data_IF_652161058804
#
_entry.id   IF_652161058804
#
_cell.length_a   1.000
_cell.length_b   1.000
_cell.length_c   1.000
_cell.angle_alpha   90.00
_cell.angle_beta   90.00
_cell.angle_gamma   90.00
#
_symmetry.space_group_name_H-M   'P 1'
#
loop_
_entity.id
_entity.type
_entity.pdbx_description
1 polymer ?
#
# COMPACT_ATOMS: atom_id res chain seq x y z
N UNK A 1 -3.79 -6.93 6.24
CA UNK A 1 -2.23 -7.14 6.51
C UNK A 1 -2.24 -6.17 7.85
N UNK A 2 -1.11 -6.09 8.45
CA UNK A 2 -0.37 -5.65 9.49
C UNK A 2 0.74 -4.68 8.80
N UNK A 3 0.88 -3.61 9.40
CA UNK A 3 2.04 -2.73 8.78
C UNK A 3 2.15 -0.93 9.61
N UNK A 4 3.88 -1.58 9.71
CA UNK A 4 4.43 -0.03 10.54
C UNK A 4 4.26 1.07 9.22
N UNK A 5 4.00 2.34 9.42
CA UNK A 5 4.68 3.23 8.96
C UNK A 5 5.57 4.36 9.77
N UNK A 6 6.11 4.63 8.61
CA UNK A 6 7.48 5.66 9.18
C UNK A 6 7.30 7.61 8.29
N UNK A 7 6.89 8.32 8.86
CA UNK A 7 7.24 9.37 8.56
C UNK A 7 8.44 10.58 8.72
N UNK A 8 9.36 10.32 8.00
CA UNK A 8 10.91 10.69 7.98
C UNK A 8 10.56 12.30 7.40
N UNK A 9 9.42 13.06 6.66
CA UNK A 9 9.71 14.27 6.72
C UNK A 9 8.14 14.54 6.55
N UNK A 10 7.87 15.55 7.14
CA UNK A 10 7.01 16.02 7.84
C UNK A 10 7.07 17.79 7.19
N UNK A 11 6.12 18.80 7.12
CA UNK A 11 6.19 19.77 6.76
C UNK A 11 4.60 20.57 6.57
N UNK A 12 5.06 22.11 6.52
CA UNK A 12 3.78 22.34 6.44
C UNK A 12 4.17 23.81 5.56
N UNK A 13 3.15 24.16 4.93
CA UNK A 13 3.02 25.25 3.82
C UNK A 13 1.75 26.14 4.02
N UNK A 14 2.46 27.35 3.98
CA UNK A 14 1.00 28.22 4.25
C UNK A 14 0.84 29.00 2.41
N UNK A 15 -0.55 28.88 2.03
CA UNK A 15 -1.02 29.26 0.77
C UNK A 15 -1.37 30.44 1.26
N UNK A 16 -0.86 31.60 0.49
CA UNK A 16 -0.74 32.93 0.91
C UNK A 16 -1.01 33.82 2.16
N UNK A 17 -0.47 33.09 2.92
CA UNK A 17 -0.56 33.19 4.80
C UNK A 17 -2.10 33.18 5.59
N UNK A 18 -3.16 32.46 4.54
CA UNK A 18 -3.85 32.40 5.29
C UNK A 18 -4.59 31.14 5.50
N UNK A 19 -3.67 30.14 4.38
CA UNK A 19 -4.36 28.80 4.93
C UNK A 19 -3.08 27.64 4.97
N UNK A 20 -2.93 27.02 5.98
CA UNK A 20 -1.87 26.12 6.30
C UNK A 20 -2.43 24.75 5.77
N UNK A 21 -1.61 24.16 5.25
CA UNK A 21 -1.43 22.82 4.57
C UNK A 21 -0.43 22.00 5.37
N UNK A 22 -1.04 20.99 5.56
CA UNK A 22 0.45 20.36 5.87
C UNK A 22 0.62 18.65 5.42
N UNK A 23 1.44 18.53 5.18
CA UNK A 23 2.00 17.47 4.41
C UNK A 23 2.66 16.26 5.29
N UNK A 24 2.96 14.81 5.09
CA UNK A 24 3.94 13.90 5.25
C UNK A 24 4.59 12.93 3.77
N UNK A 25 6.21 12.75 4.19
CA UNK A 25 6.39 11.83 3.33
C UNK A 25 6.14 10.26 4.36
N UNK A 26 5.70 9.61 3.54
CA UNK A 26 5.76 7.96 4.76
C UNK A 26 6.33 6.87 3.89
N UNK A 27 7.07 5.92 4.60
CA UNK A 27 7.54 4.46 4.10
C UNK A 27 6.82 3.70 5.30
N UNK A 28 6.50 2.91 4.43
CA UNK A 28 5.88 1.46 5.31
C UNK A 28 6.44 0.37 5.00
N UNK A 29 6.15 -0.64 5.92
CA UNK A 29 6.47 -1.79 6.18
C UNK A 29 5.73 -2.84 6.60
N UNK A 30 5.11 -3.96 5.89
CA UNK A 30 3.95 -4.43 6.26
C UNK A 30 3.85 -6.20 5.77
N UNK A 31 3.55 -7.20 7.03
CA UNK A 31 3.42 -8.45 6.35
C UNK A 31 1.35 -9.05 6.49
N UNK A 32 1.01 -9.63 5.52
CA UNK A 32 0.07 -9.87 5.52
C UNK A 32 -0.22 -11.23 4.80
N UNK A 33 -1.65 -11.52 4.82
CA UNK A 33 -1.74 -12.83 3.99
C UNK A 33 -2.17 -12.75 2.68
N UNK A 34 -1.62 -13.06 1.89
CA UNK A 34 -2.16 -13.16 0.46
C UNK A 34 -2.89 -14.13 0.05
N UNK A 35 -4.72 -14.15 -0.35
CA UNK A 35 -4.99 -15.46 -0.61
C UNK A 35 -5.09 -15.63 -2.57
N UNK A 36 -4.64 -16.49 -3.18
CA UNK A 36 -4.58 -16.36 -4.77
C UNK A 36 -5.70 -17.56 -5.19
N UNK A 37 -6.88 -16.87 -5.78
CA UNK A 37 -7.56 -17.77 -6.18
C UNK A 37 -6.88 -18.42 -7.72
N UNK A 38 -6.93 -20.05 -7.36
CA UNK A 38 -6.29 -20.54 -8.97
C UNK A 38 -8.32 -20.87 -9.73
N UNK A 39 -7.97 -20.56 -10.92
CA UNK A 39 -9.18 -20.73 -11.57
C UNK A 39 -8.53 -22.57 -12.27
N UNK A 40 -9.49 -23.13 -12.79
CA UNK A 40 -9.03 -24.36 -13.15
C UNK A 40 -9.51 -23.89 -14.84
N UNK A 41 -8.32 -24.00 -14.87
CA UNK A 41 -7.45 -23.92 -16.87
C UNK A 41 -7.22 -25.70 -17.13
N UNK A 42 -7.80 -26.04 -18.11
CA UNK A 42 -7.25 -27.16 -18.72
C UNK A 42 -6.07 -27.37 -18.70
N UNK A 43 -5.20 -26.72 -18.80
CA UNK A 43 -3.65 -26.56 -18.49
C UNK A 43 -2.54 -26.95 -17.51
N UNK A 44 -3.61 -26.18 -16.43
CA UNK A 44 -3.20 -26.76 -15.04
C UNK A 44 -4.44 -27.29 -13.91
N UNK A 45 -4.61 -28.45 -13.73
CA UNK A 45 -5.79 -28.72 -13.24
C UNK A 45 -5.86 -28.55 -11.93
N UNK A 46 -4.23 -28.89 -11.33
CA UNK A 46 -4.19 -28.51 -9.56
C UNK A 46 -3.99 -27.59 -9.27
N UNK A 47 -4.55 -26.62 -9.34
CA UNK A 47 -4.05 -25.19 -9.13
C UNK A 47 -5.73 -25.00 -7.63
N UNK A 48 -5.11 -24.79 -6.77
CA UNK A 48 -5.48 -25.05 -5.39
C UNK A 48 -5.59 -23.91 -5.07
N UNK A 49 -7.17 -23.11 -4.60
CA UNK A 49 -6.59 -22.22 -3.96
C UNK A 49 -5.56 -22.14 -2.50
N UNK A 50 -4.69 -21.32 -2.48
CA UNK A 50 -3.11 -21.47 -1.57
C UNK A 50 -3.37 -19.96 -0.50
N UNK A 51 -3.54 -19.98 0.54
CA UNK A 51 -2.89 -18.74 1.41
C UNK A 51 -1.20 -18.30 1.56
N UNK A 52 -0.84 -17.66 1.42
CA UNK A 52 0.49 -17.26 1.59
C UNK A 52 0.83 -16.28 2.31
N UNK A 53 2.03 -16.48 2.91
CA UNK A 53 2.48 -15.25 3.78
C UNK A 53 3.20 -13.54 2.47
N UNK A 54 2.92 -12.99 2.62
CA UNK A 54 3.00 -11.76 2.10
C UNK A 54 3.79 -10.94 2.11
N UNK A 55 5.01 -9.89 2.24
CA UNK A 55 5.37 -8.86 2.74
C UNK A 55 5.56 -7.70 1.70
N UNK A 56 4.99 -6.41 2.17
CA UNK A 56 5.06 -5.21 1.49
C UNK A 56 5.89 -4.02 1.91
N UNK A 57 6.08 -3.20 0.73
CA UNK A 57 6.93 -1.87 1.55
C UNK A 57 5.72 -1.27 0.43
N UNK A 58 5.79 -0.37 1.63
CA UNK A 58 5.07 1.36 0.72
C UNK A 58 5.85 2.57 0.64
N UNK A 59 5.72 3.59 0.17
CA UNK A 59 6.12 5.00 -0.03
C UNK A 59 4.84 5.54 -0.45
N UNK A 60 4.36 6.97 0.59
CA UNK A 60 3.55 7.42 -0.07
C UNK A 60 3.84 9.20 0.45
N UNK A 61 2.76 9.36 0.02
CA UNK A 61 2.43 11.09 0.47
C UNK A 61 1.29 11.42 0.63
N UNK A 62 1.21 12.11 1.76
CA UNK A 62 -0.51 12.51 2.22
C UNK A 62 -0.53 14.16 2.38
N UNK A 63 -1.07 14.49 1.73
CA UNK A 63 -1.45 15.36 1.92
C UNK A 63 -2.80 16.38 2.74
N UNK A 64 -2.74 17.14 3.80
CA UNK A 64 -3.50 17.91 4.54
C UNK A 64 -4.43 18.65 4.24
N UNK A 65 -5.28 18.50 3.40
CA UNK A 65 -6.27 19.72 3.08
C UNK A 65 -6.71 20.62 3.94
N UNK A 66 -7.76 19.88 5.60
CA UNK A 66 -8.05 20.42 6.51
C UNK A 66 -7.60 19.64 7.52
N UNK A 67 -8.03 19.75 8.79
CA UNK A 67 -8.31 19.08 9.91
C UNK A 67 -9.09 17.88 9.66
N UNK A 68 -10.09 17.61 8.75
CA UNK A 68 -11.20 16.46 8.87
C UNK A 68 -10.73 15.89 7.28
N UNK A 69 -9.77 16.64 6.11
CA UNK A 69 -9.81 15.99 5.16
C UNK A 69 -8.13 15.78 4.86
N UNK A 70 -7.62 14.78 4.60
CA UNK A 70 -6.54 14.40 3.73
C UNK A 70 -6.50 13.62 2.12
N UNK A 71 -5.62 13.68 1.47
CA UNK A 71 -5.48 12.87 -0.10
C UNK A 71 -3.99 12.20 0.65
N UNK A 72 -3.88 11.03 0.12
CA UNK A 72 -3.07 9.96 0.16
C UNK A 72 -2.28 9.58 -1.40
N UNK A 73 -1.51 9.52 -1.33
CA UNK A 73 -0.81 8.77 -2.65
C UNK A 73 -0.34 8.02 -2.45
N UNK A 74 -0.32 6.48 -2.87
CA UNK A 74 1.02 5.90 -2.39
C UNK A 74 1.82 4.34 -3.47
N UNK A 75 2.49 4.31 -3.72
CA UNK A 75 3.50 3.48 -4.15
C UNK A 75 3.80 2.22 -3.14
N UNK A 76 2.96 0.82 -3.57
CA UNK A 76 3.22 -0.51 -2.92
C UNK A 76 4.02 -1.46 -3.56
N UNK A 77 4.67 -2.14 -3.13
CA UNK A 77 5.33 -3.25 -3.65
C UNK A 77 5.25 -4.40 -2.82
N UNK A 78 4.37 -5.48 -3.47
CA UNK A 78 4.52 -6.29 -2.74
C UNK A 78 5.20 -7.53 -3.00
N UNK A 79 5.77 -8.87 -2.08
CA UNK A 79 6.95 -9.52 -2.12
C UNK A 79 5.54 -10.84 -1.51
N UNK A 80 5.69 -11.65 -2.64
CA UNK A 80 5.25 -13.26 -1.96
C UNK A 80 5.05 -14.61 -3.31
N UNK A 81 5.52 -15.81 -2.94
CA UNK A 81 6.06 -16.82 -3.46
C UNK A 81 4.80 -16.75 -4.75
N UNK A 82 4.83 -17.35 -5.89
CA UNK A 82 3.86 -17.40 -6.85
C UNK A 82 3.31 -19.16 -6.08
N UNK A 83 2.54 -19.44 -6.82
CA UNK A 83 1.21 -21.30 -6.01
C UNK A 83 2.24 -21.97 -7.49
N UNK A 84 2.69 -21.27 -8.15
CA UNK A 84 2.81 -22.94 -9.58
C UNK A 84 4.27 -22.95 -9.49
N UNK A 85 5.03 -22.08 -8.84
CA UNK A 85 6.43 -22.40 -9.09
C UNK A 85 7.18 -21.77 -7.64
N UNK A 86 8.24 -21.99 -7.25
CA UNK A 86 9.02 -21.26 -6.15
C UNK A 86 9.96 -20.02 -6.50
N UNK A 87 9.09 -19.20 -7.49
CA UNK A 87 9.28 -18.19 -7.64
C UNK A 87 8.96 -16.78 -6.98
N UNK A 88 10.14 -15.71 -6.69
CA UNK A 88 8.93 -14.67 -5.95
C UNK A 88 8.16 -13.70 -6.85
N UNK A 89 6.83 -13.53 -6.81
CA UNK A 89 6.02 -12.62 -7.51
C UNK A 89 6.93 -11.05 -6.93
N UNK A 90 6.70 -10.31 -7.54
CA UNK A 90 6.81 -8.73 -7.23
C UNK A 90 6.04 -7.56 -7.64
N UNK A 91 4.64 -7.58 -7.52
CA UNK A 91 3.86 -6.65 -8.49
C UNK A 91 4.35 -5.00 -7.53
N UNK A 92 3.71 -4.08 -8.64
CA UNK A 92 3.24 -2.65 -8.03
C UNK A 92 2.04 -2.48 -7.51
N UNK A 93 1.40 -1.75 -6.93
CA UNK A 93 0.45 -0.92 -6.62
C UNK A 93 0.46 0.68 -6.52
N UNK A 94 -0.50 1.53 -8.07
CA UNK A 94 -0.16 2.62 -6.98
C UNK A 94 -1.86 2.96 -6.60
N UNK A 95 -1.86 3.25 -5.37
CA UNK A 95 -2.59 4.17 -4.64
C UNK A 95 -3.09 5.53 -4.48
N UNK A 96 -4.51 5.85 -4.65
CA UNK A 96 -4.83 6.83 -4.62
C UNK A 96 -5.79 7.03 -3.32
N UNK A 97 -6.02 7.88 -2.30
CA UNK A 97 -6.92 7.75 -1.14
C UNK A 97 -7.48 9.34 -0.82
N UNK A 98 -8.10 8.81 0.50
CA UNK A 98 -8.63 9.97 0.60
C UNK A 98 -9.20 9.60 2.11
N UNK A 99 -8.92 10.25 2.82
CA UNK A 99 -8.60 10.08 4.61
C UNK A 99 -9.45 10.85 5.25
N UNK A 100 -10.63 10.45 5.91
CA UNK A 100 -11.41 11.38 6.78
C UNK A 100 -10.80 11.20 7.73
N UNK A 101 -10.86 12.49 8.86
CA UNK A 101 -10.99 12.34 10.34
C UNK A 101 -12.25 12.78 11.17
N UNK A 102 -12.83 11.83 11.83
CA UNK A 102 -14.27 12.15 12.60
C UNK A 102 -14.05 12.68 14.11
#
# INVERSE_FOLDING_TARGET
>A
NISVLWSPVYGKVSFLGQKLAHFDVFLGAGLGLMFTEGYESPENPDLQSKSKLAANLALGFRWHINNQFSIRTEYRHYFFEKIAASELSTPIGLNLGVTTTF
#
